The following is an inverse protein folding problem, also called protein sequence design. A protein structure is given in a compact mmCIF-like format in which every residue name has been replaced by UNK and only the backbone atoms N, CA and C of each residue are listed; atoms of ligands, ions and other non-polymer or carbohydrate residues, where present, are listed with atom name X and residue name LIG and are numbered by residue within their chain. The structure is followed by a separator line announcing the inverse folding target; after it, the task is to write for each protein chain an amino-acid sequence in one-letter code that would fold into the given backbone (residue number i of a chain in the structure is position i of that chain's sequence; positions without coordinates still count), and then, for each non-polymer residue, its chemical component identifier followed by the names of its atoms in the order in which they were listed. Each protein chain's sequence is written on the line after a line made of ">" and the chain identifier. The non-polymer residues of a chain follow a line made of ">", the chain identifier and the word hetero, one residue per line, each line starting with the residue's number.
data_IF_734441826392
#
_entry.id   IF_734441826392
#
_cell.length_a   1.000
_cell.length_b   1.000
_cell.length_c   1.000
_cell.angle_alpha   90.00
_cell.angle_beta   90.00
_cell.angle_gamma   90.00
#
_symmetry.space_group_name_H-M   'P 1'
#
loop_
_entity.id
_entity.type
_entity.pdbx_description
1 polymer ?
#
# COMPACT_ATOMS: atom_id res chain seq x y z
N UNK A 1 6.96 -8.24 -39.22
CA UNK A 1 7.54 -7.55 -37.64
C UNK A 1 9.11 -7.73 -37.78
N UNK A 2 9.80 -7.80 -37.28
CA UNK A 2 10.97 -7.59 -36.68
C UNK A 2 11.18 -8.35 -35.22
N UNK A 3 10.99 -9.88 -35.34
CA UNK A 3 11.09 -10.31 -33.49
C UNK A 3 12.22 -9.50 -32.80
N UNK A 4 11.31 -8.32 -32.25
CA UNK A 4 13.09 -7.78 -31.47
C UNK A 4 12.83 -8.92 -30.34
N UNK A 5 14.39 -9.46 -30.16
CA UNK A 5 14.45 -10.83 -29.22
C UNK A 5 16.39 -10.60 -28.77
N UNK A 6 16.70 -10.51 -27.56
CA UNK A 6 17.85 -10.50 -27.15
C UNK A 6 18.36 -9.98 -26.32
N UNK A 7 19.00 -9.36 -26.13
CA UNK A 7 19.82 -8.17 -24.97
C UNK A 7 18.93 -6.90 -24.13
N UNK A 8 18.70 -6.23 -25.84
CA UNK A 8 18.16 -5.19 -26.09
C UNK A 8 16.95 -5.28 -25.73
N UNK A 9 15.83 -6.16 -25.63
CA UNK A 9 14.70 -6.37 -25.25
C UNK A 9 14.61 -6.62 -23.32
N UNK A 10 15.88 -6.79 -22.91
CA UNK A 10 15.98 -7.20 -21.49
C UNK A 10 16.13 -5.60 -20.96
N UNK A 11 16.16 -4.77 -21.67
CA UNK A 11 16.97 -3.67 -20.93
C UNK A 11 15.71 -2.44 -21.39
N UNK A 12 15.41 -2.85 -22.66
CA UNK A 12 13.89 -2.25 -22.61
C UNK A 12 12.73 -2.67 -21.37
N UNK A 13 12.34 -3.84 -21.13
CA UNK A 13 11.91 -4.70 -20.50
C UNK A 13 11.98 -3.59 -18.57
N UNK A 14 13.46 -3.63 -18.86
CA UNK A 14 13.86 -2.88 -17.41
C UNK A 14 13.27 -1.65 -17.07
N UNK A 15 13.86 -0.65 -18.65
CA UNK A 15 13.58 0.52 -18.39
C UNK A 15 12.13 0.61 -18.23
N UNK A 16 11.46 0.01 -18.84
CA UNK A 16 9.51 0.18 -18.81
C UNK A 16 8.92 -0.19 -17.53
N UNK A 17 9.79 -1.10 -17.09
CA UNK A 17 9.13 -1.68 -15.62
C UNK A 17 9.65 -0.62 -14.63
N UNK A 18 10.47 -0.14 -14.47
CA UNK A 18 11.32 0.76 -13.80
C UNK A 18 10.23 2.65 -13.98
N UNK A 19 10.24 2.86 -15.50
CA UNK A 19 8.99 3.99 -15.50
C UNK A 19 7.69 3.73 -14.81
N UNK A 20 6.93 2.43 -15.46
CA UNK A 20 5.71 2.05 -14.89
C UNK A 20 5.88 2.60 -13.47
N UNK A 21 6.68 1.61 -12.72
CA UNK A 21 6.86 1.48 -11.49
C UNK A 21 6.72 3.30 -10.26
N UNK A 22 7.36 3.79 -11.16
CA UNK A 22 8.16 4.82 -10.89
C UNK A 22 6.64 6.32 -10.55
N UNK A 23 6.36 6.02 -12.19
CA UNK A 23 5.37 6.55 -12.70
C UNK A 23 3.87 6.81 -11.80
N UNK A 24 3.90 5.16 -11.46
CA UNK A 24 2.88 4.58 -10.87
C UNK A 24 2.81 5.58 -9.47
N UNK A 25 3.79 5.07 -8.73
CA UNK A 25 4.10 5.74 -6.79
C UNK A 25 4.00 6.97 -7.34
N UNK A 26 4.23 8.01 -8.24
CA UNK A 26 4.09 9.59 -8.47
C UNK A 26 2.63 9.84 -8.33
N UNK A 27 1.94 9.04 -8.85
CA UNK A 27 0.79 9.33 -9.16
C UNK A 27 -0.36 9.01 -8.28
N UNK A 28 0.09 7.38 -7.42
CA UNK A 28 -0.48 7.88 -5.99
C UNK A 28 -0.32 8.91 -5.21
N UNK A 29 1.02 8.99 -5.03
CA UNK A 29 0.99 10.76 -4.15
C UNK A 29 0.28 11.77 -4.52
N UNK A 30 0.41 12.07 -6.03
CA UNK A 30 -0.35 12.82 -6.35
C UNK A 30 -1.84 13.13 -6.16
N UNK A 31 -2.57 11.74 -6.19
CA UNK A 31 -3.53 11.62 -5.81
C UNK A 31 -4.39 10.89 -4.54
N UNK A 32 -2.54 11.17 -3.46
CA UNK A 32 -3.31 11.13 -1.84
C UNK A 32 -2.99 12.46 -1.02
N UNK A 33 -3.13 13.95 -1.80
CA UNK A 33 -3.46 14.95 -1.70
C UNK A 33 -4.23 14.85 -0.61
N UNK A 34 -4.40 15.00 0.64
CA UNK A 34 -5.48 14.68 1.42
C UNK A 34 -5.69 13.33 2.64
N UNK A 35 -5.58 12.31 2.08
CA UNK A 35 -5.89 10.83 2.66
C UNK A 35 -5.09 10.15 1.47
N UNK A 36 -4.75 8.88 1.95
CA UNK A 36 -3.58 7.78 1.34
C UNK A 36 -4.95 6.91 0.53
N UNK A 37 -4.92 6.38 -0.44
CA UNK A 37 -5.43 5.60 -1.30
C UNK A 37 -7.17 5.33 -0.97
N UNK A 38 -7.80 6.55 -1.08
CA UNK A 38 -9.06 6.77 -1.27
C UNK A 38 -10.14 6.32 0.47
N UNK A 39 -8.87 6.46 1.14
CA UNK A 39 -9.06 6.48 2.47
C UNK A 39 -10.51 7.72 3.18
N UNK A 40 -11.23 7.51 4.08
CA UNK A 40 -12.09 8.53 4.37
C UNK A 40 -11.46 9.02 5.44
N UNK A 41 -11.53 10.50 5.52
CA UNK A 41 -11.17 11.35 6.25
C UNK A 41 -12.05 10.79 7.83
N UNK A 42 -11.32 10.29 8.56
CA UNK A 42 -11.68 9.83 10.22
C UNK A 42 -11.64 10.16 11.70
N UNK A 43 -11.49 10.88 12.09
CA UNK A 43 -11.54 10.85 13.59
C UNK A 43 -10.93 9.69 14.39
N UNK A 44 -9.67 10.73 14.88
CA UNK A 44 -8.83 9.47 15.73
C UNK A 44 -9.65 8.13 16.37
N UNK A 45 -10.57 8.84 16.94
CA UNK A 45 -11.49 7.95 17.75
C UNK A 45 -12.33 6.75 17.37
N UNK A 46 -13.35 7.31 15.54
CA UNK A 46 -13.20 6.13 14.68
C UNK A 46 -12.59 5.54 14.01
N UNK A 47 -11.24 6.21 13.93
CA UNK A 47 -10.07 4.28 13.32
C UNK A 47 -10.00 3.82 14.32
N UNK A 48 -10.43 3.83 15.38
CA UNK A 48 -9.59 2.99 16.52
C UNK A 48 -10.81 2.14 16.76
N UNK A 49 -12.05 2.78 16.60
CA UNK A 49 -13.56 1.73 16.40
C UNK A 49 -13.24 1.47 15.58
N UNK A 50 -13.46 1.45 14.37
CA UNK A 50 -12.98 1.00 13.42
C UNK A 50 -12.26 -0.24 13.16
N UNK A 51 -10.94 -0.07 13.37
CA UNK A 51 -10.20 -1.04 13.55
C UNK A 51 -10.64 -2.12 14.88
N UNK A 52 -10.87 -1.84 15.75
CA UNK A 52 -11.10 -2.83 16.67
C UNK A 52 -12.51 -3.49 16.53
N UNK A 53 -13.31 -3.31 15.32
CA UNK A 53 -14.52 -3.98 14.75
C UNK A 53 -14.06 -4.72 13.39
N UNK A 54 -12.73 -4.37 12.58
CA UNK A 54 -12.30 -5.12 11.79
C UNK A 54 -12.86 -6.77 11.31
N UNK A 55 -13.62 -7.37 10.66
CA UNK A 55 -13.99 -8.83 10.36
C UNK A 55 -12.71 -9.35 9.55
N UNK A 56 -12.52 -10.47 9.84
CA UNK A 56 -11.76 -11.88 8.77
C UNK A 56 -11.12 -10.63 7.42
N UNK A 57 -12.63 -10.30 6.73
CA UNK A 57 -13.05 -10.32 5.81
C UNK A 57 -12.91 -8.49 5.48
N UNK A 58 -12.56 -7.91 6.26
CA UNK A 58 -12.12 -6.40 6.21
C UNK A 58 -10.82 -6.24 6.38
N UNK A 59 -10.25 -7.16 6.60
CA UNK A 59 -8.27 -7.88 6.97
C UNK A 59 -8.00 -8.52 5.56
N UNK A 60 -8.77 -8.84 5.03
CA UNK A 60 -8.62 -9.66 3.44
C UNK A 60 -8.93 -8.25 2.50
N UNK A 61 -9.73 -7.29 2.71
CA UNK A 61 -10.18 -6.59 1.68
C UNK A 61 -8.24 -5.27 2.14
N UNK A 62 -8.37 -4.98 3.09
CA UNK A 62 -7.35 -4.03 3.53
C UNK A 62 -6.21 -4.59 2.76
N UNK A 63 -5.28 -6.27 2.85
CA UNK A 63 -4.26 -6.77 2.34
C UNK A 63 -4.37 -6.90 0.82
N UNK A 64 -5.60 -7.23 0.05
CA UNK A 64 -5.60 -7.14 -1.27
C UNK A 64 -5.58 -5.48 -1.71
N UNK A 65 -5.93 -4.29 -0.64
CA UNK A 65 -5.49 -3.02 -1.09
C UNK A 65 -3.72 -2.84 -1.28
N UNK A 66 -3.05 -3.08 -0.53
CA UNK A 66 -2.07 -3.05 -0.39
C UNK A 66 -1.08 -4.13 -1.24
N UNK A 67 -1.47 -5.10 -1.59
CA UNK A 67 -1.01 -6.56 -2.60
C UNK A 67 -1.21 -5.63 -3.68
N UNK A 68 -2.17 -4.77 -4.35
CA UNK A 68 -2.39 -4.25 -5.47
C UNK A 68 -1.68 -2.75 -5.47
N UNK A 69 -1.36 -2.16 -4.07
CA UNK A 69 -0.52 -0.76 -4.34
C UNK A 69 1.17 -1.48 -5.09
N UNK A 70 1.28 -2.58 -3.55
CA UNK A 70 2.92 -2.85 -4.13
C UNK A 70 3.26 -3.81 -5.54
N UNK A 71 1.82 -4.15 -6.03
CA UNK A 71 2.01 -4.71 -7.68
C UNK A 71 3.27 -4.67 -8.25
N UNK A 72 4.03 -5.70 -8.61
CA UNK A 72 5.49 -5.66 -9.40
C UNK A 72 6.45 -5.33 -8.80
N UNK A 73 6.35 -4.21 -7.94
CA UNK A 73 7.41 -4.07 -7.12
C UNK A 73 8.50 -5.49 -6.52
N UNK A 74 9.48 -5.24 -6.43
CA UNK A 74 10.52 -6.22 -6.17
C UNK A 74 10.47 -6.10 -4.13
N UNK A 75 10.12 -7.73 -4.16
CA UNK A 75 9.78 -8.00 -2.36
C UNK A 75 8.36 -7.33 -2.59
N UNK A 76 7.81 -7.26 -2.98
CA UNK A 76 6.21 -6.37 -2.73
C UNK A 76 5.49 -7.27 -1.71
N UNK A 77 5.48 -8.62 -1.16
CA UNK A 77 5.01 -9.38 0.30
C UNK A 77 5.85 -8.43 1.06
N UNK A 78 7.17 -8.48 1.55
CA UNK A 78 7.72 -8.12 2.47
C UNK A 78 6.94 -6.09 2.43
N UNK A 79 6.93 -5.88 1.79
CA UNK A 79 6.36 -4.39 1.34
C UNK A 79 5.04 -4.12 2.32
N UNK A 80 3.90 -5.29 1.67
CA UNK A 80 2.68 -5.65 2.33
C UNK A 80 2.98 -5.50 3.67
N UNK A 81 3.80 -6.73 4.08
CA UNK A 81 3.57 -6.72 5.59
C UNK A 81 4.12 -5.88 6.12
N UNK A 82 5.26 -4.84 5.94
CA UNK A 82 5.23 -3.83 6.66
C UNK A 82 4.57 -3.15 6.92
N UNK A 83 3.92 -2.91 5.72
CA UNK A 83 2.88 -1.40 5.74
C UNK A 83 1.27 -2.15 6.89
N UNK A 84 1.37 -3.41 7.30
CA UNK A 84 0.15 -4.30 8.06
C UNK A 84 1.16 -3.94 9.33
N UNK A 85 1.89 -4.31 9.71
CA UNK A 85 2.77 -4.07 10.43
C UNK A 85 2.76 -2.79 11.31
N UNK A 86 3.17 -1.58 10.39
CA UNK A 86 3.10 -0.30 10.79
C UNK A 86 1.89 0.21 11.01
N UNK A 87 0.83 -0.30 10.07
CA UNK A 87 -1.05 -0.02 10.75
C UNK A 87 -1.58 -0.41 11.88
N UNK A 88 -1.13 -1.75 11.94
CA UNK A 88 -1.27 -2.90 13.59
C UNK A 88 -0.77 -1.71 14.29
N UNK A 89 0.61 -1.66 14.52
CA UNK A 89 1.07 -0.72 16.05
C UNK A 89 0.58 0.48 15.78
N UNK A 90 0.63 1.46 14.64
CA UNK A 90 -0.34 2.83 14.68
C UNK A 90 -1.21 2.31 15.68
N UNK A 91 -2.17 1.65 15.01
CA UNK A 91 -3.66 1.54 15.67
C UNK A 91 -3.99 1.21 17.38
N UNK A 92 -2.88 -0.20 17.52
CA UNK A 92 -2.82 0.00 19.15
C UNK A 92 -2.34 1.00 19.77
N UNK A 93 -0.98 1.41 19.29
CA UNK A 93 -1.16 3.03 20.12
C UNK A 93 -2.17 4.06 20.09
N UNK A 94 -2.61 4.38 19.28
CA UNK A 94 -3.97 5.08 19.47
C UNK A 94 -4.89 4.76 20.25
N UNK A 95 -5.08 3.20 19.95
CA UNK A 95 -6.33 2.41 21.15
C UNK A 95 -6.10 2.59 22.73
N UNK A 96 -4.12 2.31 23.29
CA UNK A 96 -3.96 1.94 24.31
C UNK A 96 -3.41 3.17 24.94
N UNK A 97 -2.33 3.88 23.97
CA UNK A 97 -2.01 5.10 25.03
C UNK A 97 -2.28 6.16 24.96
N UNK A 98 -4.42 6.38 24.94
CA UNK A 98 -5.28 7.07 25.69
C UNK A 98 -5.81 6.39 27.38
N UNK A 99 -5.20 5.09 27.66
CA UNK A 99 -6.18 4.45 28.75
C UNK A 99 -4.64 4.52 30.24
N UNK A 100 -3.64 5.22 29.60
CA UNK A 100 -3.42 5.62 30.73
C UNK A 100 -3.55 7.15 31.30
N UNK A 101 -4.45 7.20 32.04
CA UNK A 101 -5.10 8.35 32.77
C UNK A 101 -5.74 8.36 33.71
#
# INVERSE_FOLDING_TARGET
>A
MPLVSGPSLDEMAKELSSWYLETRERLIQVLEEGYPYGSIPLTPKEQVDRFMSMTPEDWEALTAKLTERHRGQPKAEELVRKDLETFVAKMNRMAFSRRTV
#
